data_IF_697810912452
#
_entry.id   IF_697810912452
#
_cell.length_a   1.000
_cell.length_b   1.000
_cell.length_c   1.000
_cell.angle_alpha   90.00
_cell.angle_beta   90.00
_cell.angle_gamma   90.00
#
_symmetry.space_group_name_H-M   'P 1'
#
loop_
_entity.id
_entity.type
_entity.pdbx_description
1 polymer ?
#
# COMPACT_ATOMS: atom_id res chain seq x y z
N UNK A 1 -21.55 -59.21 -3.27
CA UNK A 1 -21.43 -59.11 -1.72
C UNK A 1 -20.06 -59.17 -1.25
N UNK A 2 -19.33 -57.98 -1.22
CA UNK A 2 -18.17 -57.74 -0.54
C UNK A 2 -18.57 -56.57 0.42
N UNK A 3 -18.62 -56.70 1.73
CA UNK A 3 -18.78 -55.26 2.64
C UNK A 3 -17.24 -54.57 2.75
N UNK A 4 -17.25 -53.07 2.73
CA UNK A 4 -16.03 -52.53 2.69
C UNK A 4 -16.35 -52.15 4.20
N UNK A 5 -16.13 -52.21 4.74
CA UNK A 5 -15.09 -51.39 6.22
C UNK A 5 -14.50 -49.66 5.96
N UNK A 6 -15.13 -48.85 6.90
CA UNK A 6 -15.32 -47.50 7.13
C UNK A 6 -13.56 -47.27 7.64
N UNK A 7 -12.76 -46.31 6.88
CA UNK A 7 -11.50 -45.96 6.91
C UNK A 7 -11.56 -45.07 8.21
N UNK A 8 -10.29 -45.20 9.52
CA UNK A 8 -10.44 -44.36 10.36
C UNK A 8 -10.06 -42.96 10.09
N UNK A 9 -10.01 -41.68 9.96
CA UNK A 9 -10.05 -40.13 9.62
C UNK A 9 -8.56 -40.35 10.30
N UNK A 10 -7.67 -40.18 9.91
CA UNK A 10 -5.99 -38.85 9.78
C UNK A 10 -5.64 -38.47 11.00
N UNK A 11 -5.20 -38.71 11.90
CA UNK A 11 -5.13 -36.83 13.38
C UNK A 11 -4.66 -35.66 12.55
N UNK A 12 -4.02 -35.40 11.64
CA UNK A 12 -4.06 -34.32 10.63
C UNK A 12 -5.33 -33.25 10.11
N UNK A 13 -6.51 -33.95 9.75
CA UNK A 13 -7.47 -33.31 9.35
C UNK A 13 -8.55 -32.50 10.47
N UNK A 14 -8.57 -33.29 11.47
CA UNK A 14 -9.45 -32.12 12.76
C UNK A 14 -7.96 -31.15 12.96
N UNK A 15 -6.62 -30.58 12.82
CA UNK A 15 -6.11 -30.47 13.17
C UNK A 15 -6.27 -28.90 12.07
N UNK A 16 -6.44 -28.91 11.02
CA UNK A 16 -6.91 -28.40 9.78
C UNK A 16 -8.06 -27.92 10.17
N UNK A 17 -9.29 -28.59 10.35
CA UNK A 17 -10.36 -27.70 10.65
C UNK A 17 -10.46 -26.84 11.77
N UNK A 18 -9.60 -26.95 12.74
CA UNK A 18 -9.77 -25.64 14.28
C UNK A 18 -8.53 -25.14 14.12
N UNK A 19 -7.86 -24.75 13.02
CA UNK A 19 -7.06 -23.69 12.89
C UNK A 19 -7.38 -23.45 11.85
N UNK A 20 -8.30 -23.47 10.75
CA UNK A 20 -9.39 -22.71 9.77
C UNK A 20 -10.29 -21.74 10.45
N UNK A 21 -10.62 -22.76 11.77
CA UNK A 21 -11.41 -21.65 12.56
C UNK A 21 -10.25 -20.44 13.28
N UNK A 22 -9.76 -20.81 13.82
CA UNK A 22 -8.75 -19.78 14.72
C UNK A 22 -8.41 -18.52 13.49
N UNK A 23 -8.41 -19.07 12.50
CA UNK A 23 -7.79 -17.61 11.17
C UNK A 23 -8.70 -16.98 11.63
N UNK A 24 -10.25 -17.59 10.85
CA UNK A 24 -11.50 -16.34 10.93
C UNK A 24 -11.58 -16.17 12.29
N UNK A 25 -11.69 -16.73 12.88
CA UNK A 25 -11.96 -15.81 14.66
C UNK A 25 -10.37 -14.85 14.87
N UNK A 26 -9.40 -15.44 14.53
CA UNK A 26 -7.98 -13.82 14.23
C UNK A 26 -8.64 -12.73 13.69
N UNK A 27 -9.54 -12.55 12.90
CA UNK A 27 -10.01 -11.50 12.02
C UNK A 27 -11.28 -10.99 13.03
N UNK A 28 -12.03 -11.68 13.35
CA UNK A 28 -12.78 -11.09 14.10
C UNK A 28 -12.11 -10.29 15.74
N UNK A 29 -11.23 -11.30 15.94
CA UNK A 29 -10.12 -10.87 17.29
C UNK A 29 -9.54 -9.36 17.73
N UNK A 30 -8.84 -9.24 16.59
CA UNK A 30 -8.25 -7.90 15.93
C UNK A 30 -9.19 -6.81 16.00
N UNK A 31 -10.26 -6.54 15.51
CA UNK A 31 -11.60 -5.97 15.15
C UNK A 31 -12.52 -6.21 16.40
N UNK A 32 -12.16 -7.06 16.86
CA UNK A 32 -14.05 -7.49 18.08
C UNK A 32 -13.23 -7.21 19.70
N UNK A 33 -12.16 -7.75 20.11
CA UNK A 33 -11.45 -7.19 21.15
C UNK A 33 -11.43 -5.58 21.34
N UNK A 34 -11.78 -4.91 20.30
CA UNK A 34 -11.86 -3.43 19.94
C UNK A 34 -13.16 -3.29 19.96
N UNK A 35 -14.09 -3.40 19.44
CA UNK A 35 -15.45 -3.29 19.54
C UNK A 35 -16.28 -3.39 20.65
N UNK A 36 -16.29 -4.52 21.99
CA UNK A 36 -16.68 -4.66 23.30
C UNK A 36 -16.75 -3.62 24.05
N UNK A 37 -15.73 -3.09 24.36
CA UNK A 37 -15.45 -1.85 25.20
C UNK A 37 -15.91 -0.44 25.19
N UNK A 38 -16.17 0.20 23.77
CA UNK A 38 -16.87 1.12 23.91
C UNK A 38 -18.45 1.55 23.82
N UNK A 39 -19.24 0.41 23.97
CA UNK A 39 -20.55 0.88 24.44
C UNK A 39 -21.21 0.14 25.45
N UNK A 40 -20.20 0.50 26.61
CA UNK A 40 -20.86 0.20 27.37
C UNK A 40 -20.76 1.45 29.18
N UNK A 41 -19.88 2.21 28.22
CA UNK A 41 -19.24 3.93 28.93
C UNK A 41 -20.71 4.95 29.06
N UNK A 42 -21.97 4.70 28.94
CA UNK A 42 -23.15 5.51 29.22
C UNK A 42 -24.32 5.65 29.49
N UNK A 43 -24.64 5.33 31.12
CA UNK A 43 -26.10 5.60 31.43
C UNK A 43 -26.01 4.60 32.39
N UNK A 44 -26.13 5.27 33.73
CA UNK A 44 -26.97 4.98 35.02
C UNK A 44 -26.71 6.38 35.73
N UNK A 45 -27.92 6.63 35.94
CA UNK A 45 -28.54 7.56 37.09
C UNK A 45 -30.13 7.51 37.12
N UNK A 46 -30.42 6.29 38.16
CA UNK A 46 -32.07 6.73 38.42
C UNK A 46 -32.88 5.92 38.53
N UNK A 47 -33.07 4.61 39.27
CA UNK A 47 -34.13 4.36 40.29
C UNK A 47 -34.28 3.49 41.03
N UNK A 48 -34.43 3.62 42.34
CA UNK A 48 -34.65 3.11 44.13
C UNK A 48 -35.49 1.85 43.63
N UNK A 49 -35.81 0.98 44.96
CA UNK A 49 -36.33 0.15 45.43
C UNK A 49 -36.93 -1.23 44.64
N UNK A 50 -36.73 -2.27 45.09
CA UNK A 50 -37.65 -3.35 46.37
C UNK A 50 -36.93 -4.35 45.95
N UNK A 51 -36.65 -5.04 47.67
CA UNK A 51 -36.70 -6.46 48.09
C UNK A 51 -36.55 -7.62 46.79
N UNK A 52 -35.69 -9.06 47.75
CA UNK A 52 -36.20 -9.76 47.35
C UNK A 52 -34.93 -10.65 48.09
N UNK A 53 -34.68 -11.38 49.04
CA UNK A 53 -33.83 -12.21 49.61
C UNK A 53 -33.90 -13.87 49.23
N UNK A 54 -32.96 -14.13 48.83
CA UNK A 54 -32.80 -16.12 49.51
C UNK A 54 -31.46 -16.33 49.64
N UNK A 55 -31.31 -16.76 51.11
CA UNK A 55 -30.19 -17.63 51.05
C UNK A 55 -29.46 -19.02 50.97
N UNK A 56 -28.28 -18.82 51.31
CA UNK A 56 -27.96 -20.21 51.28
C UNK A 56 -27.80 -21.44 50.96
N UNK A 57 -26.28 -21.97 50.32
CA UNK A 57 -25.93 -23.52 50.67
C UNK A 57 -24.69 -23.26 50.54
N UNK A 58 -23.87 -23.86 51.53
CA UNK A 58 -22.65 -24.17 51.76
C UNK A 58 -22.02 -25.65 51.34
N UNK A 59 -20.73 -25.94 51.07
CA UNK A 59 -19.69 -26.97 50.88
C UNK A 59 -18.95 -26.92 49.66
N UNK A 60 -17.60 -26.69 50.02
CA UNK A 60 -16.88 -27.37 51.05
C UNK A 60 -15.96 -28.40 50.29
N UNK A 61 -14.60 -28.26 49.99
CA UNK A 61 -13.28 -28.95 50.13
C UNK A 61 -12.59 -28.84 49.07
N UNK A 62 -11.21 -28.42 49.90
CA UNK A 62 -9.92 -28.59 49.58
C UNK A 62 -9.16 -28.96 48.44
N UNK A 63 -8.03 -28.11 48.33
CA UNK A 63 -7.28 -27.86 48.82
C UNK A 63 -5.72 -28.77 48.82
N UNK A 64 -4.99 -28.65 48.31
CA UNK A 64 -3.50 -29.19 48.25
C UNK A 64 -2.77 -28.21 47.46
N UNK A 65 -1.37 -28.05 47.65
CA UNK A 65 -0.58 -27.52 46.62
C UNK A 65 0.36 -28.07 47.68
N UNK A 66 1.50 -27.74 47.03
CA UNK A 66 2.43 -27.77 46.03
C UNK A 66 3.83 -28.80 45.41
N UNK A 67 4.13 -29.31 44.73
CA UNK A 67 5.83 -29.73 44.96
C UNK A 67 6.95 -28.99 43.98
N UNK A 68 7.83 -29.02 44.83
CA UNK A 68 8.99 -27.97 44.26
C UNK A 68 9.89 -29.03 43.31
N UNK A 69 10.67 -28.07 42.44
CA UNK A 69 11.86 -28.54 41.97
C UNK A 69 12.73 -27.49 41.29
N UNK A 70 13.98 -26.85 41.68
CA UNK A 70 15.08 -26.16 41.59
C UNK A 70 16.22 -27.29 40.32
N UNK A 71 16.44 -26.56 39.67
CA UNK A 71 17.87 -26.86 39.03
C UNK A 71 18.24 -25.75 37.99
N UNK A 72 19.49 -24.70 38.45
CA UNK A 72 20.58 -25.40 38.25
C UNK A 72 21.06 -24.39 37.23
N UNK A 73 21.84 -23.38 37.13
CA UNK A 73 22.47 -22.15 36.42
C UNK A 73 23.88 -22.73 35.53
N UNK A 74 24.42 -22.23 34.70
CA UNK A 74 26.11 -22.39 34.16
C UNK A 74 26.37 -23.15 33.34
N UNK A 75 27.27 -22.29 32.26
CA UNK A 75 27.90 -21.27 32.22
C UNK A 75 27.89 -20.48 30.55
N UNK A 76 27.86 -18.83 30.50
CA UNK A 76 28.49 -18.50 30.15
C UNK A 76 29.26 -18.85 28.91
N UNK A 77 29.44 -18.46 27.74
CA UNK A 77 31.16 -18.47 26.77
C UNK A 77 30.90 -16.96 26.31
N UNK A 78 31.57 -16.35 26.56
CA UNK A 78 31.93 -14.89 26.04
C UNK A 78 32.89 -15.19 24.99
N UNK A 79 33.09 -14.20 23.83
CA UNK A 79 34.34 -14.17 22.90
C UNK A 79 34.19 -12.42 22.65
N UNK A 80 35.06 -11.70 23.47
CA UNK A 80 34.94 -10.17 22.54
C UNK A 80 36.46 -10.02 22.16
N UNK A 81 36.35 -9.54 21.01
CA UNK A 81 37.32 -9.21 20.38
C UNK A 81 37.63 -7.55 20.28
N UNK A 82 38.36 -6.50 20.55
CA UNK A 82 38.62 -5.48 20.68
C UNK A 82 39.46 -5.35 18.59
N UNK A 83 39.16 -4.47 18.18
CA UNK A 83 39.33 -3.73 17.63
C UNK A 83 39.94 -2.17 18.02
N UNK A 84 41.22 -1.95 18.46
CA UNK A 84 41.56 -0.26 18.49
C UNK A 84 41.75 0.57 17.14
N UNK A 85 41.34 1.61 17.21
CA UNK A 85 41.66 3.02 16.56
C UNK A 85 42.78 2.84 15.38
N UNK A 86 41.94 3.86 14.21
CA UNK A 86 42.63 5.27 14.06
C UNK A 86 41.78 5.95 13.20
N UNK A 87 42.41 7.25 13.53
CA UNK A 87 41.88 8.54 13.26
C UNK A 87 42.34 8.81 12.24
N UNK A 88 41.75 9.17 10.89
CA UNK A 88 42.63 10.09 9.93
C UNK A 88 41.92 11.46 9.18
N UNK A 89 42.30 12.52 9.58
CA UNK A 89 41.66 13.83 9.47
C UNK A 89 41.65 14.23 7.57
N UNK A 90 41.01 14.96 7.07
CA UNK A 90 40.73 15.16 5.81
C UNK A 90 41.72 16.33 5.88
N UNK A 91 41.90 16.24 4.61
CA UNK A 91 42.33 17.58 3.68
C UNK A 91 41.74 18.33 2.89
N UNK A 92 41.29 19.33 2.95
CA UNK A 92 40.43 20.15 1.60
C UNK A 92 41.78 20.88 0.75
N UNK A 93 40.72 20.63 -0.38
CA UNK A 93 41.60 20.86 -1.69
C UNK A 93 40.53 22.17 -2.09
N UNK A 94 41.64 23.60 -2.47
CA UNK A 94 40.81 24.38 -3.13
C UNK A 94 41.85 25.05 -4.11
N UNK A 95 41.92 25.63 -4.60
CA UNK A 95 42.71 25.41 -5.80
C UNK A 95 43.61 26.87 -6.53
N UNK A 96 45.09 26.79 -6.18
CA UNK A 96 45.75 28.07 -6.53
C UNK A 96 45.85 28.50 -7.87
N UNK A 97 45.84 29.45 -8.54
CA UNK A 97 46.01 30.40 -9.43
C UNK A 97 47.19 30.15 -9.83
N UNK A 98 48.34 29.50 -11.32
CA UNK A 98 48.83 30.13 -12.02
C UNK A 98 48.31 30.80 -13.11
N UNK A 99 48.53 32.12 -13.32
CA UNK A 99 48.77 32.82 -14.21
C UNK A 99 49.97 32.98 -14.76
N UNK A 100 50.61 32.37 -16.32
CA UNK A 100 50.95 32.55 -17.38
C UNK A 100 50.75 33.35 -18.55
N UNK A 101 50.69 35.02 -19.10
CA UNK A 101 50.29 36.30 -19.63
C UNK A 101 51.33 35.58 -21.10
N UNK A 102 50.79 35.63 -22.32
CA UNK A 102 51.24 36.61 -23.48
C UNK A 102 50.62 36.25 -24.54
N UNK A 103 50.32 37.40 -25.35
CA UNK A 103 50.30 36.95 -26.84
C UNK A 103 48.98 37.44 -27.27
N UNK A 104 48.71 38.75 -27.49
CA UNK A 104 47.66 39.54 -27.85
C UNK A 104 47.34 39.16 -29.56
N UNK A 105 45.90 38.71 -30.24
CA UNK A 105 45.16 39.00 -31.49
C UNK A 105 43.88 39.31 -31.16
N UNK A 106 43.61 40.64 -31.64
CA UNK A 106 41.96 41.17 -31.39
C UNK A 106 41.50 40.39 -32.92
N UNK A 107 40.59 39.55 -32.76
CA UNK A 107 39.81 38.57 -34.04
C UNK A 107 38.88 39.01 -33.62
N UNK A 108 38.00 39.40 -34.89
CA UNK A 108 36.62 39.62 -35.42
C UNK A 108 35.93 38.25 -35.22
N UNK A 109 34.24 38.31 -34.74
CA UNK A 109 33.72 37.42 -35.22
C UNK A 109 33.49 36.85 -36.17
N UNK A 110 33.49 35.89 -37.04
CA UNK A 110 32.51 35.14 -37.54
C UNK A 110 30.77 34.26 -37.06
N UNK A 111 30.13 34.99 -37.69
CA UNK A 111 28.55 34.87 -37.84
C UNK A 111 28.60 32.94 -38.38
N UNK A 112 27.83 32.21 -38.28
CA UNK A 112 27.26 30.96 -38.50
C UNK A 112 28.24 29.56 -37.71
N UNK A 113 27.19 29.00 -36.22
CA UNK A 113 26.67 27.82 -36.35
C UNK A 113 25.75 28.00 -35.48
N UNK A 114 24.78 28.49 -35.47
CA UNK A 114 23.43 28.15 -34.88
C UNK A 114 22.33 28.09 -36.31
N UNK A 115 22.35 27.05 -36.74
CA UNK A 115 21.40 26.31 -37.01
C UNK A 115 21.66 24.82 -37.41
N UNK A 116 21.35 23.91 -36.27
CA UNK A 116 21.23 22.25 -36.77
C UNK A 116 20.67 22.00 -35.03
N UNK A 117 20.24 22.76 -33.55
CA UNK A 117 19.88 21.50 -33.08
C UNK A 117 18.27 22.14 -33.42
N UNK A 118 17.89 21.42 -34.43
CA UNK A 118 16.34 21.08 -35.12
C UNK A 118 16.10 19.90 -33.61
N UNK A 119 14.81 20.60 -33.35
CA UNK A 119 13.72 19.46 -32.23
C UNK A 119 14.34 18.52 -32.85
N UNK A 120 14.87 17.56 -31.91
CA UNK A 120 13.80 16.11 -31.95
C UNK A 120 12.72 16.41 -30.89
N UNK A 121 11.88 16.48 -31.35
CA UNK A 121 10.14 15.91 -31.37
C UNK A 121 10.66 14.51 -30.73
N UNK A 122 10.62 14.07 -29.11
CA UNK A 122 10.58 12.81 -28.86
C UNK A 122 9.32 12.37 -29.75
N UNK A 123 9.05 11.68 -30.48
CA UNK A 123 8.21 10.80 -31.21
C UNK A 123 7.97 9.86 -30.25
N UNK A 124 7.01 9.89 -29.39
CA UNK A 124 6.19 8.66 -28.59
C UNK A 124 6.51 7.52 -29.90
N UNK A 125 7.24 6.22 -29.37
CA UNK A 125 7.39 5.19 -30.52
C UNK A 125 5.49 4.99 -30.29
N UNK A 126 4.95 4.82 -31.48
CA UNK A 126 4.29 4.58 -32.63
C UNK A 126 3.62 2.96 -32.31
N UNK A 127 2.27 2.83 -31.42
CA UNK A 127 1.82 1.80 -30.78
C UNK A 127 1.10 1.05 -32.18
N UNK A 128 1.80 0.21 -32.05
CA UNK A 128 1.52 -1.13 -33.39
C UNK A 128 0.52 -2.13 -33.00
N UNK A 129 0.43 -2.35 -31.40
CA UNK A 129 -0.61 -2.92 -30.66
C UNK A 129 -1.46 -2.53 -29.56
N UNK A 130 -2.72 -1.99 -29.77
CA UNK A 130 -3.54 -1.15 -28.64
C UNK A 130 -4.38 -2.17 -27.48
N UNK A 131 -3.66 -2.20 -26.60
CA UNK A 131 -4.52 -3.10 -25.28
C UNK A 131 -5.85 -2.85 -25.62
N UNK A 132 -6.41 -4.17 -25.69
CA UNK A 132 -7.99 -3.79 -25.27
C UNK A 132 -8.37 -4.37 -24.19
N UNK A 133 -9.61 -4.14 -23.58
CA UNK A 133 -10.34 -4.17 -22.39
C UNK A 133 -10.60 -5.88 -22.48
N UNK A 134 -10.33 -6.39 -21.53
CA UNK A 134 -10.51 -8.07 -21.42
C UNK A 134 -11.58 -8.25 -20.16
N UNK A 135 -11.57 -7.63 -19.23
CA UNK A 135 -12.52 -7.87 -18.30
C UNK A 135 -12.73 -6.51 -17.36
N UNK A 136 -13.69 -6.08 -17.28
CA UNK A 136 -14.48 -5.01 -16.75
C UNK A 136 -15.31 -5.46 -14.94
N UNK A 137 -15.00 -4.84 -14.06
CA UNK A 137 -15.22 -4.72 -12.66
C UNK A 137 -15.91 -3.44 -11.97
N UNK A 138 -16.88 -3.61 -11.43
CA UNK A 138 -17.18 -2.43 -10.61
C UNK A 138 -16.80 -3.07 -9.36
N UNK A 139 -16.36 -1.84 -9.20
CA UNK A 139 -15.91 -1.73 -7.59
C UNK A 139 -16.88 -1.39 -6.48
N UNK A 140 -16.86 -1.79 -5.40
CA UNK A 140 -18.41 -2.17 -4.49
C UNK A 140 -17.46 -1.80 -3.26
N UNK A 141 -18.13 -1.07 -2.55
CA UNK A 141 -18.18 -0.45 -0.71
C UNK A 141 -18.66 -1.73 -0.03
N UNK A 142 -17.36 -1.53 0.75
CA UNK A 142 -17.23 -2.44 1.91
C UNK A 142 -16.59 -1.62 3.14
N UNK A 143 -16.86 -2.22 4.33
CA UNK A 143 -16.37 -1.64 5.63
C UNK A 143 -14.79 -2.24 5.83
N UNK A 144 -13.75 -0.83 6.00
CA UNK A 144 -12.65 -1.70 6.53
C UNK A 144 -12.11 -0.34 7.91
N UNK A 145 -10.99 -0.98 8.36
CA UNK A 145 -10.25 0.19 9.88
C UNK A 145 -11.58 0.28 10.56
N UNK A 146 -11.71 1.05 11.41
CA UNK A 146 -12.81 1.41 12.11
C UNK A 146 -14.00 2.82 11.50
N UNK A 147 -14.94 2.37 11.06
CA UNK A 147 -15.91 3.06 10.54
C UNK A 147 -15.85 3.61 9.16
N UNK A 148 -14.68 3.19 8.67
CA UNK A 148 -14.36 3.91 6.59
C UNK A 148 -15.13 2.62 6.34
N UNK A 149 -15.20 3.59 4.92
CA UNK A 149 -15.85 2.97 3.75
C UNK A 149 -14.99 3.11 2.64
N UNK A 150 -14.79 1.69 2.15
CA UNK A 150 -13.68 1.63 0.62
C UNK A 150 -14.52 1.02 -0.33
N UNK A 151 -14.24 1.62 -1.87
CA UNK A 151 -14.67 0.98 -2.89
C UNK A 151 -13.59 -0.21 -3.16
N UNK A 152 -13.70 -1.55 -2.76
CA UNK A 152 -12.58 -2.36 -3.37
C UNK A 152 -12.82 -2.67 -4.91
N UNK A 153 -11.80 -3.04 -5.55
CA UNK A 153 -11.55 -3.07 -7.18
C UNK A 153 -11.03 -4.74 -6.81
N UNK A 154 -9.61 -4.66 -7.48
CA UNK A 154 -8.21 -5.73 -6.82
C UNK A 154 -8.77 -6.03 -5.16
N UNK A 155 -8.30 -7.24 -4.85
CA UNK A 155 -8.39 -7.71 -3.70
C UNK A 155 -10.10 -8.58 -3.22
N UNK A 156 -11.20 -8.40 -4.22
CA UNK A 156 -12.36 -9.06 -4.34
C UNK A 156 -12.40 -10.49 -4.55
N UNK A 157 -13.33 -11.07 -4.15
CA UNK A 157 -13.32 -12.34 -4.76
C UNK A 157 -13.12 -12.73 -6.27
N UNK A 158 -13.29 -11.87 -7.31
CA UNK A 158 -13.78 -11.60 -8.28
C UNK A 158 -12.55 -11.31 -9.28
N UNK A 159 -11.26 -10.64 -8.70
CA UNK A 159 -10.35 -10.79 -8.94
C UNK A 159 -9.18 -10.57 -7.32
N UNK A 160 -8.92 -11.53 -6.99
CA UNK A 160 -8.21 -11.87 -5.54
C UNK A 160 -6.96 -11.16 -5.63
N UNK A 161 -5.94 -11.34 -6.37
CA UNK A 161 -5.26 -9.77 -6.92
C UNK A 161 -4.98 -9.80 -8.88
N UNK A 162 -4.12 -9.11 -9.02
CA UNK A 162 -3.47 -9.00 -10.40
C UNK A 162 -1.82 -8.71 -10.94
N UNK A 163 -1.40 -9.63 -10.27
CA UNK A 163 0.25 -9.77 -10.44
C UNK A 163 0.89 -7.99 -11.02
N UNK A 164 1.28 -7.42 -10.65
CA UNK A 164 1.75 -7.08 -9.14
C UNK A 164 0.90 -6.61 -8.36
N UNK A 165 -0.12 -6.13 -8.59
CA UNK A 165 -1.28 -5.31 -7.85
C UNK A 165 -1.88 -6.33 -7.01
N UNK A 166 -1.85 -6.53 -5.56
CA UNK A 166 -2.82 -6.89 -4.53
C UNK A 166 -3.95 -6.24 -4.09
N UNK A 167 -4.15 -5.14 -4.03
CA UNK A 167 -5.52 -4.29 -3.03
C UNK A 167 -5.51 -3.05 -4.18
N UNK A 168 -6.68 -2.46 -4.51
CA UNK A 168 -6.99 -1.51 -4.94
C UNK A 168 -8.21 -0.74 -4.04
N UNK A 169 -8.14 0.15 -3.41
CA UNK A 169 -8.89 0.69 -2.97
C UNK A 169 -9.51 2.53 -3.01
N UNK A 170 -10.56 3.21 -3.89
CA UNK A 170 -10.81 4.00 -3.33
C UNK A 170 -11.59 4.29 -2.25
N UNK A 171 -10.98 5.13 -1.53
CA UNK A 171 -11.33 5.29 0.24
C UNK A 171 -12.09 6.87 0.15
N UNK A 172 -13.43 6.52 1.18
CA UNK A 172 -13.91 7.86 1.51
C UNK A 172 -14.07 7.42 3.10
N UNK A 173 -13.45 8.84 3.35
CA UNK A 173 -13.19 8.52 5.18
C UNK A 173 -13.27 9.79 5.84
N UNK A 174 -13.72 9.83 6.96
CA UNK A 174 -14.08 11.22 7.66
C UNK A 174 -13.95 10.87 9.13
N UNK A 175 -13.63 12.16 10.34
CA UNK A 175 -13.14 11.53 11.50
C UNK A 175 -14.66 11.58 12.51
N UNK A 176 -14.52 10.69 13.51
CA UNK A 176 -13.90 9.57 13.92
C UNK A 176 -13.15 8.50 13.32
N UNK A 177 -13.98 8.12 12.13
CA UNK A 177 -13.67 7.11 11.16
C UNK A 177 -11.57 6.97 11.08
N UNK A 178 -11.05 5.66 10.90
CA UNK A 178 -10.61 5.19 9.83
C UNK A 178 -9.25 4.68 9.85
N UNK A 179 -8.32 4.62 9.99
CA UNK A 179 -7.53 3.01 10.00
C UNK A 179 -6.59 3.10 11.20
N UNK A 180 -6.88 2.39 12.11
CA UNK A 180 -6.25 2.81 13.44
C UNK A 180 -4.85 2.03 13.42
N UNK A 181 -4.02 1.69 14.58
CA UNK A 181 -2.79 0.77 13.99
C UNK A 181 -2.80 -0.48 13.68
N UNK A 182 -2.35 -0.68 12.28
CA UNK A 182 -2.26 -2.03 12.04
C UNK A 182 -0.81 -2.56 11.79
N UNK A 183 -0.61 -3.69 11.36
CA UNK A 183 0.50 -3.94 10.69
C UNK A 183 0.70 -4.04 8.95
N UNK A 184 2.01 -3.79 8.33
CA UNK A 184 2.15 -4.70 6.95
C UNK A 184 3.08 -5.67 7.05
N UNK A 185 3.30 -6.36 6.22
CA UNK A 185 4.64 -7.02 5.76
C UNK A 185 4.90 -7.60 4.37
N UNK A 186 5.87 -7.49 3.53
CA UNK A 186 6.42 -8.27 1.94
C UNK A 186 5.86 -7.43 1.15
N UNK A 187 5.01 -6.12 1.26
CA UNK A 187 4.26 -5.34 -0.28
C UNK A 187 4.69 -4.43 0.04
N UNK A 188 4.42 -3.09 -0.69
CA UNK A 188 4.29 -1.54 -0.62
C UNK A 188 2.73 -1.01 -0.67
N UNK A 189 2.59 0.20 -0.09
CA UNK A 189 1.36 0.91 0.05
C UNK A 189 1.26 2.10 -0.62
N UNK A 190 0.83 2.76 -1.35
CA UNK A 190 1.03 3.76 -2.23
C UNK A 190 -0.74 4.63 -1.79
N UNK A 191 -0.23 5.12 -1.12
CA UNK A 191 -1.76 6.21 -0.80
C UNK A 191 -1.34 7.57 -1.72
N UNK A 192 -2.70 7.69 -2.01
CA UNK A 192 -2.85 9.32 -3.53
C UNK A 192 -4.12 9.71 -3.07
N UNK A 193 -3.75 11.01 -2.23
CA UNK A 193 -5.16 11.39 -1.68
C UNK A 193 -5.52 12.40 -3.19
N UNK A 194 -6.61 12.23 -2.99
CA UNK A 194 -7.95 12.77 -3.93
C UNK A 194 -8.42 14.68 -3.46
N UNK A 195 -8.85 14.34 -2.50
CA UNK A 195 -9.53 15.57 -1.88
C UNK A 195 -9.08 15.15 -0.36
N UNK A 196 -9.05 16.66 0.36
CA UNK A 196 -8.89 16.62 1.56
C UNK A 196 -7.04 16.16 2.24
N UNK A 197 -7.15 15.30 3.73
CA UNK A 197 -5.97 14.90 4.12
C UNK A 197 -5.95 13.96 4.82
N UNK A 198 -4.86 13.22 5.05
CA UNK A 198 -4.82 12.13 6.36
C UNK A 198 -3.51 12.05 6.99
N UNK A 199 -3.31 11.99 7.79
CA UNK A 199 -2.68 11.88 8.80
C UNK A 199 -1.89 10.50 9.38
N UNK A 200 -0.37 10.09 9.05
CA UNK A 200 0.22 9.21 9.21
C UNK A 200 0.99 8.82 10.60
N UNK A 201 1.38 7.88 10.97
CA UNK A 201 2.06 8.16 12.61
C UNK A 201 2.09 6.44 12.36
N UNK A 202 3.74 6.15 12.17
CA UNK A 202 4.36 4.55 12.42
C UNK A 202 5.11 4.22 13.51
N UNK A 203 5.29 3.11 14.40
CA UNK A 203 5.87 2.32 15.29
C UNK A 203 7.99 2.97 14.98
N UNK A 204 7.95 3.63 14.22
CA UNK A 204 9.51 3.79 14.13
C UNK A 204 9.69 5.74 14.81
N UNK A 205 8.54 6.20 14.63
CA UNK A 205 7.85 7.33 15.15
C UNK A 205 7.79 8.37 13.61
N UNK A 206 7.59 7.89 12.86
CA UNK A 206 7.70 8.81 11.42
C UNK A 206 6.40 8.92 11.46
N UNK A 207 5.79 10.46 11.35
CA UNK A 207 4.84 11.13 11.12
C UNK A 207 4.64 12.22 10.03
N UNK A 208 3.46 12.21 9.64
CA UNK A 208 3.62 13.57 8.35
C UNK A 208 1.49 13.48 8.04
N UNK A 209 1.17 14.58 7.45
CA UNK A 209 0.22 14.25 6.93
C UNK A 209 0.48 14.64 5.01
N UNK A 210 -0.67 13.76 4.24
CA UNK A 210 -0.78 13.86 2.81
C UNK A 210 -1.84 14.51 2.41
N UNK A 211 -2.13 15.22 2.11
CA UNK A 211 -2.51 16.19 1.70
C UNK A 211 -3.07 15.97 -0.01
N UNK A 212 -4.52 16.79 -0.43
CA UNK A 212 -4.73 16.46 -1.90
C UNK A 212 -3.64 16.69 -2.40
N UNK A 213 -3.64 15.90 -3.27
CA UNK A 213 -3.00 15.43 -4.78
C UNK A 213 -1.74 15.04 -4.16
N UNK A 214 -1.04 15.00 -2.92
CA UNK A 214 0.67 14.22 -2.78
C UNK A 214 0.32 12.62 -3.13
N UNK A 215 1.36 12.10 -2.86
CA UNK A 215 1.58 10.74 -2.92
C UNK A 215 2.18 10.33 -1.18
N UNK A 216 1.80 8.86 -0.97
CA UNK A 216 2.99 8.48 -0.02
C UNK A 216 2.84 7.02 -0.60
N UNK A 217 4.51 6.86 -1.07
CA UNK A 217 4.47 5.16 -1.18
C UNK A 217 5.39 4.51 -0.19
N UNK A 218 5.25 4.19 0.43
CA UNK A 218 6.01 3.29 1.90
C UNK A 218 5.93 1.89 1.36
N UNK A 219 7.18 1.30 1.61
CA UNK A 219 7.52 -0.17 1.85
C UNK A 219 7.57 -0.60 2.89
N UNK A 220 6.17 -1.66 3.27
CA UNK A 220 6.69 -2.17 4.39
C UNK A 220 7.70 -3.13 4.68
N UNK A 221 8.11 -4.06 3.51
CA UNK A 221 9.17 -4.82 3.70
C UNK A 221 8.90 -5.68 4.84
N UNK A 222 10.40 -6.00 5.63
CA UNK A 222 9.95 -6.72 7.07
C UNK A 222 9.01 -6.58 7.82
N UNK A 223 8.40 -5.60 7.86
CA UNK A 223 7.14 -5.18 8.51
C UNK A 223 7.36 -3.76 9.29
N UNK A 224 6.34 -2.90 9.54
CA UNK A 224 5.72 -1.60 10.02
C UNK A 224 4.40 -2.03 10.67
N UNK A 225 4.13 -1.12 11.93
CA UNK A 225 2.80 -0.78 12.43
C UNK A 225 2.59 0.42 12.14
N UNK A 226 1.31 0.95 11.58
CA UNK A 226 1.12 2.42 11.20
C UNK A 226 -0.40 3.02 11.50
N UNK A 227 -1.25 3.53 11.20
CA UNK A 227 -2.14 4.27 11.45
C UNK A 227 -2.12 5.55 10.48
N UNK A 228 -3.34 5.09 9.75
CA UNK A 228 -4.05 6.53 8.86
C UNK A 228 -4.76 7.11 9.00
N UNK A 229 -5.57 8.31 9.30
CA UNK A 229 -6.05 9.26 10.29
C UNK A 229 -6.76 9.93 9.50
N UNK A 230 -8.06 10.57 8.83
CA UNK A 230 -8.67 11.78 8.36
C UNK A 230 -7.99 12.69 9.67
N UNK A 231 -7.06 14.13 8.73
CA UNK A 231 -6.30 14.89 9.49
C UNK A 231 -7.32 16.09 10.09
N UNK A 232 -8.32 15.97 9.63
CA UNK A 232 -9.20 17.40 9.83
C UNK A 232 -10.87 17.25 9.54
N UNK A 233 -11.75 18.05 9.90
CA UNK A 233 -12.95 17.81 9.63
C UNK A 233 -13.47 17.87 7.85
N UNK A 234 -13.88 16.91 7.80
CA UNK A 234 -14.74 16.68 6.34
C UNK A 234 -14.65 15.45 5.87
N UNK A 235 -14.82 15.18 4.61
CA UNK A 235 -14.51 13.84 4.03
C UNK A 235 -13.19 13.89 3.35
N UNK A 236 -11.60 12.87 3.35
CA UNK A 236 -10.95 12.63 2.82
C UNK A 236 -11.25 12.11 2.20
N UNK A 237 -10.53 11.77 0.72
CA UNK A 237 -11.04 11.02 -0.35
C UNK A 237 -9.27 10.59 -1.20
N UNK A 238 -8.89 9.41 -1.12
CA UNK A 238 -7.92 8.67 -1.72
C UNK A 238 -8.19 7.81 -2.41
N UNK A 239 -7.02 6.56 -2.88
CA UNK A 239 -6.66 5.76 -3.49
C UNK A 239 -5.35 5.13 -2.54
N UNK A 240 -5.76 3.69 -2.13
CA UNK A 240 -4.81 3.08 -1.39
C UNK A 240 -4.51 1.66 -2.15
N UNK A 241 -3.35 1.83 -3.00
CA UNK A 241 -2.75 0.59 -3.90
C UNK A 241 -1.48 0.31 -3.19
N UNK A 242 -1.95 -1.52 -3.33
CA UNK A 242 -0.85 -2.32 -2.67
C UNK A 242 -0.32 -3.09 -3.72
N UNK A 243 1.19 -2.81 -3.55
CA UNK A 243 2.28 -3.27 -5.12
C UNK A 243 3.46 -4.31 -3.99
N UNK A 244 2.64 -5.66 -4.76
CA UNK A 244 3.49 -6.97 -4.08
C UNK A 244 5.23 -6.58 -4.36
N UNK A 245 6.21 -6.91 -3.25
CA UNK A 245 7.38 -7.44 -3.41
C UNK A 245 8.11 -8.47 -4.02
N UNK A 246 8.87 -9.02 -4.89
CA UNK A 246 9.76 -10.22 -5.20
C UNK A 246 10.22 -10.61 -3.30
N UNK A 247 10.07 -12.29 -3.80
CA UNK A 247 11.35 -12.80 -2.15
C UNK A 247 11.98 -11.94 -2.10
N UNK A 248 13.26 -11.65 -2.92
CA UNK A 248 14.62 -11.48 -2.61
C UNK A 248 14.31 -9.66 -1.57
N UNK A 249 13.23 -9.06 -1.72
CA UNK A 249 12.62 -7.88 -1.16
C UNK A 249 11.80 -7.85 0.31
N UNK A 250 11.23 -9.15 0.28
CA UNK A 250 9.91 -9.04 1.25
C UNK A 250 10.43 -8.53 2.51
N UNK A 251 11.58 -8.82 2.57
CA UNK A 251 12.39 -8.50 4.15
C UNK A 251 13.19 -7.64 4.10
N UNK A 252 13.43 -6.79 3.13
CA UNK A 252 13.87 -5.36 3.00
C UNK A 252 13.84 -4.58 4.55
N UNK A 253 14.65 -3.29 5.09
CA UNK A 253 13.76 -2.49 5.71
C UNK A 253 12.87 -1.61 5.33
N UNK A 254 11.64 -1.29 6.24
CA UNK A 254 10.77 -0.15 5.44
C UNK A 254 11.20 0.82 5.32
N UNK A 255 10.12 1.48 4.54
CA UNK A 255 10.79 3.01 3.88
C UNK A 255 9.89 3.92 3.25
N UNK A 256 10.27 5.30 2.79
CA UNK A 256 8.78 6.00 2.81
C UNK A 256 9.70 7.13 1.35
N UNK A 257 8.50 7.23 0.41
CA UNK A 257 8.91 7.95 -0.46
C UNK A 257 7.73 8.82 -0.12
N UNK A 258 7.91 10.56 0.15
CA UNK A 258 6.24 10.92 0.38
C UNK A 258 6.79 12.52 -1.08
N UNK A 259 5.97 12.35 -1.67
CA UNK A 259 5.90 13.67 -2.89
C UNK A 259 5.11 14.43 -2.51
N UNK A 260 4.94 15.60 -2.62
CA UNK A 260 3.78 16.97 -2.64
C UNK A 260 3.90 16.84 -4.07
N UNK A 261 2.18 17.04 -3.94
CA UNK A 261 1.37 17.45 -5.30
C UNK A 261 2.13 18.29 -6.08
N UNK A 262 3.08 19.70 -5.33
CA UNK A 262 3.75 20.33 -6.43
C UNK A 262 4.75 19.90 -6.92
N UNK A 263 5.61 19.02 -6.56
CA UNK A 263 6.54 18.18 -6.81
C UNK A 263 6.44 16.84 -7.47
N UNK A 264 5.33 16.43 -7.97
CA UNK A 264 4.20 15.24 -8.87
C UNK A 264 4.75 16.17 -10.16
N UNK A 265 5.48 15.12 -11.17
CA UNK A 265 5.45 16.02 -12.10
C UNK A 265 4.10 15.69 -13.49
N UNK A 266 3.58 17.20 -14.01
CA UNK A 266 2.29 17.24 -14.49
C UNK A 266 2.13 17.74 -16.02
N UNK A 267 2.11 17.10 -16.56
CA UNK A 267 1.86 17.88 -18.24
C UNK A 267 0.47 17.81 -18.86
N UNK A 268 0.32 18.66 -19.75
CA UNK A 268 -0.84 18.94 -20.74
C UNK A 268 -0.57 19.25 -22.18
N UNK A 269 -1.24 18.10 -22.98
CA UNK A 269 -0.99 18.26 -24.43
C UNK A 269 -2.58 17.88 -25.36
N UNK A 270 -2.67 18.38 -26.07
CA UNK A 270 -3.83 17.63 -26.60
C UNK A 270 -5.24 17.82 -25.94
N UNK A 271 -5.55 18.41 -25.52
CA UNK A 271 -6.82 18.16 -24.03
C UNK A 271 -6.85 17.09 -23.33
N UNK A 272 -5.57 16.48 -22.85
CA UNK A 272 -4.98 15.66 -21.86
C UNK A 272 -3.95 16.10 -21.06
N UNK A 273 -4.29 15.88 -19.79
CA UNK A 273 -3.53 16.51 -18.89
C UNK A 273 -3.21 14.91 -18.09
N UNK A 274 -1.99 14.66 -17.63
CA UNK A 274 -1.03 13.39 -16.60
C UNK A 274 -0.42 14.19 -15.67
N UNK A 275 -0.52 13.18 -14.74
CA UNK A 275 -0.05 13.89 -13.20
C UNK A 275 0.62 11.98 -13.21
N UNK A 276 1.86 12.05 -13.19
CA UNK A 276 3.12 10.99 -13.16
C UNK A 276 3.13 10.89 -11.97
N UNK A 277 2.48 9.96 -11.45
CA UNK A 277 2.55 9.40 -9.95
C UNK A 277 4.48 8.46 -10.28
N UNK A 278 4.30 7.95 -10.94
CA UNK A 278 5.16 6.79 -11.16
C UNK A 278 5.53 6.78 -12.83
N UNK A 279 6.73 5.74 -13.05
CA UNK A 279 7.19 5.93 -14.70
C UNK A 279 7.13 7.37 -14.83
N UNK A 280 6.54 7.01 -16.85
CA UNK A 280 7.13 8.34 -17.39
C UNK A 280 5.39 8.46 -18.44
N UNK A 281 5.53 9.70 -18.82
CA UNK A 281 4.09 9.88 -19.69
C UNK A 281 4.46 11.00 -20.50
N UNK A 282 4.26 11.53 -21.87
CA UNK A 282 4.17 12.61 -22.22
C UNK A 282 5.53 13.35 -22.02
N UNK A 283 6.38 13.00 -22.19
CA UNK A 283 7.71 13.45 -22.14
C UNK A 283 8.19 14.00 -20.40
N UNK A 284 7.17 13.69 -19.49
CA UNK A 284 7.65 13.84 -18.13
C UNK A 284 7.65 12.54 -17.55
N UNK A 285 8.77 12.63 -16.07
CA UNK A 285 8.93 11.60 -15.52
C UNK A 285 8.91 11.62 -13.78
N UNK A 286 8.42 10.99 -13.62
CA UNK A 286 8.47 10.78 -11.72
C UNK A 286 9.44 10.58 -11.65
N UNK A 287 9.65 11.27 -9.91
CA UNK A 287 11.00 11.36 -9.05
C UNK A 287 11.01 9.83 -8.22
N UNK A 288 9.55 9.09 -8.19
CA UNK A 288 9.50 7.70 -7.80
C UNK A 288 10.66 6.72 -8.14
N UNK A 289 10.67 6.13 -6.96
CA UNK A 289 11.45 4.79 -7.23
C UNK A 289 10.74 3.66 -7.38
N UNK A 290 11.08 2.85 -8.16
CA UNK A 290 10.35 1.44 -7.86
C UNK A 290 10.39 0.54 -7.86
N UNK A 291 10.44 -0.70 -6.47
CA UNK A 291 11.44 -1.77 -6.19
C UNK A 291 10.70 -3.13 -7.15
N UNK A 292 9.04 -2.71 -7.14
CA UNK A 292 8.37 -3.57 -8.16
C UNK A 292 8.36 -2.31 -9.79
N UNK A 293 8.85 -2.85 -11.07
CA UNK A 293 9.10 -1.36 -11.57
C UNK A 293 7.26 -1.59 -12.22
N UNK A 294 6.81 0.07 -11.81
CA UNK A 294 5.68 -0.03 -11.73
C UNK A 294 5.44 1.84 -12.57
N UNK A 295 4.16 1.76 -13.22
CA UNK A 295 3.71 2.47 -13.54
C UNK A 295 2.31 2.98 -12.99
N UNK A 296 2.46 4.93 -12.39
CA UNK A 296 0.79 5.25 -12.14
C UNK A 296 0.59 6.50 -12.69
N UNK A 297 -0.01 6.75 -13.27
CA UNK A 297 -0.61 7.73 -14.20
C UNK A 297 -2.02 8.06 -13.63
N UNK A 298 -2.52 9.56 -13.43
CA UNK A 298 -3.60 10.10 -13.19
C UNK A 298 -3.98 10.68 -14.34
N UNK A 299 -4.91 10.51 -15.22
CA UNK A 299 -5.01 11.30 -16.72
C UNK A 299 -6.44 11.76 -16.61
N UNK A 300 -6.73 13.30 -16.88
CA UNK A 300 -7.75 14.15 -16.88
C UNK A 300 -8.37 14.23 -18.16
N UNK A 301 -9.03 14.04 -18.96
CA UNK A 301 -9.27 14.37 -20.63
C UNK A 301 -10.51 14.86 -21.00
N UNK A 302 -9.85 15.88 -21.49
CA UNK A 302 -10.99 16.90 -21.93
C UNK A 302 -12.49 16.26 -22.64
N UNK A 303 -13.51 16.52 -23.01
CA UNK A 303 -14.54 16.26 -24.04
C UNK A 303 -14.05 16.37 -25.17
N UNK A 304 -14.14 15.59 -26.02
CA UNK A 304 -14.00 14.92 -27.45
C UNK A 304 -12.43 14.97 -27.52
N UNK A 305 -11.80 15.35 -26.62
CA UNK A 305 -9.92 14.51 -26.72
C UNK A 305 -10.21 13.26 -26.37
N UNK A 306 -8.67 12.87 -26.76
CA UNK A 306 -8.62 11.11 -26.73
C UNK A 306 -6.86 11.45 -26.04
N UNK A 307 -6.46 10.33 -25.36
CA UNK A 307 -5.43 9.80 -24.51
C UNK A 307 -4.59 8.38 -25.30
N UNK A 308 -3.51 8.57 -25.67
CA UNK A 308 -2.36 7.30 -25.64
C UNK A 308 -1.42 7.51 -24.54
N UNK A 309 -0.89 6.11 -24.21
CA UNK A 309 -0.30 6.05 -23.54
C UNK A 309 0.11 4.70 -23.98
N UNK A 310 1.99 4.73 -24.15
CA UNK A 310 2.93 3.32 -24.32
C UNK A 310 2.81 2.65 -22.63
N UNK A 311 2.67 1.37 -23.10
CA UNK A 311 2.53 0.46 -21.77
C UNK A 311 3.23 -0.95 -22.04
N UNK A 312 4.48 -1.05 -21.48
CA UNK A 312 5.30 -1.88 -21.96
C UNK A 312 4.97 -3.25 -22.29
N UNK A 313 4.90 -4.21 -23.32
CA UNK A 313 4.24 -5.33 -23.37
C UNK A 313 4.04 -6.17 -22.68
N UNK A 314 5.24 -6.33 -21.78
CA UNK A 314 5.59 -7.52 -20.57
C UNK A 314 4.74 -7.08 -19.66
N UNK A 315 4.35 -6.11 -19.51
CA UNK A 315 3.63 -5.30 -18.36
C UNK A 315 2.37 -6.12 -18.17
N UNK A 316 1.67 -6.36 -16.89
CA UNK A 316 0.23 -5.82 -16.57
C UNK A 316 -0.12 -4.50 -16.40
N UNK A 317 -1.33 -4.40 -17.16
CA UNK A 317 -2.03 -3.06 -16.56
C UNK A 317 -3.70 -2.85 -16.48
N UNK A 318 -3.79 -1.96 -16.23
CA UNK A 318 -5.63 -2.15 -15.95
C UNK A 318 -5.59 -0.18 -15.47
N UNK A 319 -6.61 0.15 -16.16
CA UNK A 319 -7.31 1.60 -15.81
C UNK A 319 -8.50 1.06 -15.22
N UNK A 320 -8.44 2.33 -14.05
CA UNK A 320 -9.70 2.80 -13.10
C UNK A 320 -10.30 4.37 -12.85
N UNK A 321 -11.25 3.96 -13.12
CA UNK A 321 -12.38 5.37 -13.85
C UNK A 321 -12.83 6.11 -12.57
N UNK A 322 -12.16 7.14 -12.29
CA UNK A 322 -12.45 8.16 -11.18
C UNK A 322 -14.07 8.80 -11.34
N UNK A 323 -14.06 9.95 -12.40
CA UNK A 323 -15.01 10.38 -12.73
C UNK A 323 -15.47 10.95 -14.37
N UNK A 324 -16.15 10.69 -14.44
CA UNK A 324 -16.67 10.87 -16.23
C UNK A 324 -17.33 9.25 -16.57
N UNK A 325 -16.91 9.03 -18.12
CA UNK A 325 -17.07 8.58 -18.95
C UNK A 325 -16.16 8.34 -20.02
N UNK A 326 -15.56 6.85 -20.59
CA UNK A 326 -14.52 6.87 -21.51
C UNK A 326 -14.52 5.19 -22.24
N UNK A 327 -13.91 5.58 -23.25
CA UNK A 327 -13.95 4.15 -24.28
C UNK A 327 -12.88 4.14 -24.63
N UNK A 328 -12.05 2.84 -24.22
CA UNK A 328 -10.92 2.01 -23.72
C UNK A 328 -10.57 1.08 -24.64
N UNK A 329 -9.29 1.05 -25.30
CA UNK A 329 -8.35 0.18 -26.28
C UNK A 329 -8.74 0.00 -27.48
N UNK A 330 -10.09 0.35 -27.79
CA UNK A 330 -11.03 0.24 -29.37
C UNK A 330 -12.25 1.19 -28.90
N UNK A 331 -12.18 2.24 -30.47
CA UNK A 331 -13.03 2.97 -30.32
C UNK A 331 -14.93 1.97 -30.04
N UNK A 332 -14.99 1.52 -30.56
CA UNK A 332 -15.36 0.09 -30.82
C UNK A 332 -16.03 -0.13 -29.36
N UNK A 333 -15.65 -0.26 -28.77
CA UNK A 333 -15.45 -1.09 -27.51
C UNK A 333 -17.16 -0.08 -26.87
N UNK A 334 -17.65 -0.94 -25.79
CA UNK A 334 -18.65 0.07 -24.62
C UNK A 334 -17.74 1.07 -23.53
N UNK A 335 -18.29 1.91 -23.45
CA UNK A 335 -17.91 2.83 -22.33
C UNK A 335 -18.22 2.56 -21.32
N UNK A 336 -16.76 2.49 -20.50
CA UNK A 336 -16.90 2.68 -18.92
C UNK A 336 -17.05 3.82 -18.29
N UNK A 337 -17.80 3.44 -17.26
CA UNK A 337 -17.85 5.08 -16.15
C UNK A 337 -17.59 4.85 -14.95
N UNK A 338 -17.44 5.70 -14.00
CA UNK A 338 -16.63 5.62 -12.47
C UNK A 338 -16.71 4.74 -12.04
N UNK A 339 -15.72 3.93 -11.00
CA UNK A 339 -15.53 3.54 -10.42
C UNK A 339 -15.42 1.94 -10.97
N UNK A 340 -15.14 2.12 -12.29
CA UNK A 340 -14.74 0.44 -12.83
C UNK A 340 -13.52 0.46 -12.98
N UNK A 341 -12.83 -0.95 -12.87
CA UNK A 341 -11.70 -0.99 -13.02
C UNK A 341 -11.36 -1.89 -14.55
N UNK A 342 -10.80 -1.86 -14.94
CA UNK A 342 -10.64 -2.25 -17.08
C UNK A 342 -9.13 -3.21 -16.63
N UNK A 343 -9.60 -4.29 -16.66
CA UNK A 343 -7.84 -4.97 -17.22
C UNK A 343 -8.15 -5.05 -18.36
N UNK A 344 -6.44 -4.37 -18.42
CA UNK A 344 -6.38 -4.81 -20.36
C UNK A 344 -5.62 -6.11 -20.68
N UNK A 345 -5.67 -6.15 -21.61
CA UNK A 345 -5.37 -7.76 -22.47
C UNK A 345 -3.76 -7.20 -22.79
N UNK A 346 -2.90 -7.91 -23.55
CA UNK A 346 -1.43 -8.19 -24.27
C UNK A 346 -1.50 -6.66 -25.24
N UNK A 347 -0.87 -5.79 -25.27
CA UNK A 347 -0.43 -5.07 -26.29
C UNK A 347 0.90 -3.90 -25.92
N UNK A 348 1.53 -3.20 -26.74
CA UNK A 348 1.93 -2.01 -26.38
C UNK A 348 1.53 -0.76 -25.84
N UNK A 349 0.55 -0.37 -25.85
CA UNK A 349 -0.11 0.75 -25.12
C UNK A 349 -1.55 0.89 -24.93
N UNK A 350 -2.26 2.03 -24.57
CA UNK A 350 -3.59 2.39 -24.23
C UNK A 350 -4.03 3.19 -25.04
N UNK A 351 -5.18 3.50 -25.78
CA UNK A 351 -5.98 4.26 -26.52
C UNK A 351 -7.42 4.57 -25.91
N UNK A 352 -7.37 5.64 -25.29
CA UNK A 352 -9.09 6.16 -24.27
C UNK A 352 -9.49 7.25 -25.31
N UNK A 353 -10.42 7.28 -25.18
CA UNK A 353 -11.68 8.47 -25.47
C UNK A 353 -12.31 9.38 -25.14
N UNK A 354 -12.69 9.89 -24.86
CA UNK A 354 -13.50 10.75 -23.93
C UNK A 354 -14.50 10.91 -25.16
N UNK A 355 -15.92 10.82 -25.11
CA UNK A 355 -16.88 10.93 -26.17
C UNK A 355 -17.95 11.79 -25.66
N UNK A 356 -18.13 12.01 -24.50
CA UNK A 356 -18.60 13.05 -23.91
C UNK A 356 -18.38 14.46 -24.54
N UNK A 357 -19.48 15.36 -24.76
CA UNK A 357 -19.62 16.79 -25.25
C UNK A 357 -19.09 17.69 -24.19
N UNK A 358 -19.12 17.51 -23.31
CA UNK A 358 -19.18 18.35 -22.10
C UNK A 358 -18.87 18.22 -20.42
N UNK A 359 -18.66 16.84 -19.99
CA UNK A 359 -17.51 16.12 -19.15
C UNK A 359 -16.50 15.94 -19.07
N UNK A 360 -15.93 16.07 -18.24
CA UNK A 360 -14.27 15.66 -18.61
C UNK A 360 -14.61 14.10 -17.87
N UNK A 361 -13.21 13.35 -18.80
CA UNK A 361 -13.14 12.12 -18.33
C UNK A 361 -12.01 11.97 -17.67
N UNK A 362 -11.88 11.33 -16.07
CA UNK A 362 -10.62 11.43 -15.08
C UNK A 362 -10.45 9.87 -14.78
N UNK A 363 -9.08 9.24 -15.12
CA UNK A 363 -9.26 7.63 -14.53
C UNK A 363 -7.78 8.01 -14.41
N UNK A 364 -7.28 6.61 -13.72
CA UNK A 364 -5.99 6.17 -13.24
C UNK A 364 -5.50 5.11 -14.44
N UNK A 365 -3.96 5.08 -15.17
CA UNK A 365 -3.44 4.01 -15.81
C UNK A 365 -2.57 3.48 -14.59
N UNK A 366 -2.56 1.97 -14.44
CA UNK A 366 -2.16 1.59 -13.47
C UNK A 366 -1.03 0.43 -14.17
N UNK A 367 0.16 0.06 -14.30
CA UNK A 367 1.13 -0.97 -14.69
C UNK A 367 1.97 -1.67 -13.94
N UNK A 368 2.69 -2.97 -13.95
CA UNK A 368 3.40 -3.28 -13.69
C UNK A 368 4.49 -4.57 -14.09
N UNK A 369 5.02 -4.54 -14.04
CA UNK A 369 6.12 -6.01 -14.21
C UNK A 369 5.86 -7.26 -13.68
N UNK A 370 4.99 -8.19 -14.24
CA UNK A 370 4.16 -9.48 -13.11
C UNK A 370 5.56 -10.09 -12.28
N UNK A 371 5.62 -9.92 -11.27
CA UNK A 371 6.95 -10.74 -10.39
C UNK A 371 6.80 -12.75 -11.23
N UNK A 372 5.91 -13.23 -11.08
CA UNK A 372 5.87 -14.14 -11.46
C UNK A 372 6.52 -15.08 -10.19
N UNK A 373 5.96 -14.72 -8.97
CA UNK A 373 6.39 -15.63 -7.75
C UNK A 373 4.78 -15.92 -7.15
N UNK A 374 4.73 -17.22 -6.41
CA UNK A 374 3.52 -17.17 -5.88
C UNK A 374 3.29 -16.32 -4.32
N UNK A 375 1.88 -16.46 -4.40
CA UNK A 375 1.56 -15.29 -3.18
C UNK A 375 0.53 -16.06 -2.18
N UNK A 376 1.40 -15.74 -1.18
CA UNK A 376 0.60 -16.41 -0.15
C UNK A 376 -0.19 -15.12 0.76
N UNK A 377 -1.16 -14.99 1.42
CA UNK A 377 -2.15 -13.42 1.85
C UNK A 377 -2.68 -13.93 3.04
N UNK A 378 -2.49 -13.58 4.13
CA UNK A 378 -3.50 -13.56 5.37
C UNK A 378 -3.59 -12.04 6.04
N UNK A 379 -4.43 -11.48 5.40
CA UNK A 379 -4.83 -9.87 5.37
C UNK A 379 -4.17 -8.99 5.49
N UNK A 380 -3.09 -8.15 6.53
CA UNK A 380 -2.32 -7.54 6.08
C UNK A 380 -0.51 -7.85 5.81
N UNK A 381 -0.77 -9.43 5.61
CA UNK A 381 0.79 -10.00 5.70
C UNK A 381 0.35 -10.73 4.36
N UNK A 382 1.72 -10.38 3.67
CA UNK A 382 1.53 -11.10 2.08
C UNK A 382 3.47 -11.67 1.48
N UNK A 383 3.55 -13.01 1.81
CA UNK A 383 4.54 -13.66 1.53
C UNK A 383 4.12 -14.51 0.39
N UNK A 384 5.52 -15.47 0.06
CA UNK A 384 5.03 -16.48 -1.02
C UNK A 384 5.23 -17.19 -0.46
N UNK A 385 4.72 -18.28 0.49
CA UNK A 385 4.36 -19.45 0.74
C UNK A 385 3.32 -19.26 2.35
N UNK A 386 2.71 -20.63 2.13
CA UNK A 386 1.64 -20.33 3.75
C UNK A 386 3.01 -20.21 4.93
N UNK A 387 4.11 -21.04 4.81
CA UNK A 387 5.37 -21.22 5.91
C UNK A 387 5.62 -19.80 6.39
N UNK A 388 5.84 -18.86 5.39
CA UNK A 388 6.24 -17.65 5.43
C UNK A 388 5.03 -16.74 6.12
N UNK A 389 3.78 -16.99 6.51
CA UNK A 389 2.59 -16.68 6.79
C UNK A 389 2.88 -17.04 8.33
N UNK A 390 2.77 -18.11 8.26
CA UNK A 390 2.61 -18.67 9.65
C UNK A 390 3.91 -18.05 11.03
N UNK A 391 5.35 -18.02 10.24
CA UNK A 391 6.16 -17.43 10.60
C UNK A 391 6.00 -15.96 10.56
N UNK A 392 5.47 -14.76 9.78
CA UNK A 392 5.12 -13.68 9.97
C UNK A 392 4.36 -13.41 11.29
N UNK A 393 2.98 -14.44 11.12
CA UNK A 393 2.20 -14.39 11.97
C UNK A 393 2.73 -14.21 13.91
N UNK A 394 3.68 -15.55 13.78
CA UNK A 394 4.54 -15.66 15.07
C UNK A 394 5.70 -14.69 15.24
N UNK A 395 6.13 -13.92 14.43
CA UNK A 395 7.18 -12.64 14.61
C UNK A 395 6.48 -11.81 14.92
N UNK A 396 4.59 -10.92 14.22
CA UNK A 396 4.01 -9.87 14.44
C UNK A 396 3.74 -10.11 16.18
N UNK A 397 3.00 -11.61 17.18
CA UNK A 397 2.81 -11.46 18.24
C UNK A 397 3.92 -11.80 19.14
N UNK A 398 5.42 -12.06 18.71
CA UNK A 398 6.14 -12.11 19.65
C UNK A 398 7.22 -10.74 19.15
N UNK A 399 6.33 -9.85 18.67
CA UNK A 399 7.32 -8.42 18.59
C UNK A 399 8.79 -8.58 18.18
N UNK A 400 9.33 -9.44 17.10
CA UNK A 400 10.58 -10.06 16.73
C UNK A 400 10.66 -9.60 14.67
N UNK A 401 11.80 -9.63 14.55
CA UNK A 401 11.86 -9.93 12.93
C UNK A 401 11.55 -8.89 12.31
N UNK A 402 11.52 -7.85 12.76
CA UNK A 402 10.75 -6.65 11.94
C UNK A 402 9.32 -5.46 12.86
N UNK A 403 8.80 -6.32 13.90
CA UNK A 403 8.23 -5.92 14.86
C UNK A 403 8.52 -5.54 16.66
N UNK A 404 9.87 -5.52 16.16
CA UNK A 404 10.40 -5.11 18.05
C UNK A 404 9.66 -3.97 18.65
N UNK A 405 9.38 -3.04 17.67
CA UNK A 405 8.74 -1.94 18.34
C UNK A 405 7.35 -2.18 18.68
N UNK A 406 6.60 -2.62 18.12
CA UNK A 406 5.31 -2.24 17.98
C UNK A 406 4.53 -3.01 19.66
N UNK A 407 5.98 -3.86 20.81
CA UNK A 407 5.35 -3.95 21.79
C UNK A 407 4.85 -3.15 22.57
N UNK A 408 5.19 -2.00 22.20
CA UNK A 408 5.10 -0.83 23.41
C UNK A 408 4.62 0.55 22.28
N UNK A 409 4.54 0.37 21.39
CA UNK A 409 3.73 1.70 20.50
C UNK A 409 2.08 1.86 20.67
N UNK A 410 1.69 2.75 20.53
CA UNK A 410 0.41 3.24 20.29
C UNK A 410 0.36 4.18 19.45
N UNK A 411 -0.37 4.87 18.55
CA UNK A 411 -0.62 6.06 18.03
C UNK A 411 -1.35 6.95 18.84
N UNK A 412 -1.43 8.33 18.44
CA UNK A 412 -2.01 9.19 19.06
C UNK A 412 -3.54 9.17 19.24
N UNK A 413 -4.00 8.38 17.54
CA UNK A 413 -5.09 8.48 17.09
C UNK A 413 -6.10 7.30 18.02
N UNK A 414 -5.06 6.07 18.52
CA UNK A 414 -5.88 4.91 19.29
C UNK A 414 -5.76 5.34 21.02
N UNK A 415 -5.00 6.11 21.01
CA UNK A 415 -5.30 6.87 22.71
C UNK A 415 -6.43 8.01 22.52
N UNK A 416 -6.39 8.61 21.64
CA UNK A 416 -7.87 9.16 20.96
C UNK A 416 -9.23 9.08 21.09
N UNK A 417 -9.12 7.41 20.54
CA UNK A 417 -10.32 7.01 20.29
C UNK A 417 -10.67 5.97 21.83
N UNK A 418 -9.64 6.21 23.15
CA UNK A 418 -9.95 5.71 23.86
C UNK A 418 -9.67 4.34 24.20
N UNK A 419 -8.73 3.49 23.15
CA UNK A 419 -8.56 1.98 23.51
C UNK A 419 -6.95 2.41 24.17
N UNK A 420 -7.88 1.18 25.56
CA UNK A 420 -6.55 0.83 26.47
C UNK A 420 -6.65 -0.58 26.00
#
# INVERSE_FOLDING_TARGET
MRRSRPEQGRPGEQRRQMRCAHGVLFFVSVLFLYYSRAQTGGGERGRENQRGELSLLTSGRNGIEPGSRAAAAGPLYKKRRQRQRRSHRRPSYSPTRYLTRVGGRRLEEPRRLEAGLEQQQQQQPAMEKPRQVVRKFLARPQHEGVGAVVRRSIGRFELRYFDPFLVLDEFSVSAPAGFPDHPHRGFETVTYMLEGAVTHEDFEGHRGTIKAGDVQWMTAGRGIVHSEMPAGPGTSRGLQLWVNLSSANKMVEPGYQEIQSKDIACTTADGVTVRVIAGHAMGARSPVRTRTPTMYLDFTVRPRAAARQPVPASWNAFAYVLEGEGVFGSERCAPAGAHHLLLLGPGDGVEVWNKSDGRPLRFLLIAGVPIGEPVAQLGPFVMNTEEEIDMTVDDFERYANGFEKARHWKSQAMVALGVE
#
